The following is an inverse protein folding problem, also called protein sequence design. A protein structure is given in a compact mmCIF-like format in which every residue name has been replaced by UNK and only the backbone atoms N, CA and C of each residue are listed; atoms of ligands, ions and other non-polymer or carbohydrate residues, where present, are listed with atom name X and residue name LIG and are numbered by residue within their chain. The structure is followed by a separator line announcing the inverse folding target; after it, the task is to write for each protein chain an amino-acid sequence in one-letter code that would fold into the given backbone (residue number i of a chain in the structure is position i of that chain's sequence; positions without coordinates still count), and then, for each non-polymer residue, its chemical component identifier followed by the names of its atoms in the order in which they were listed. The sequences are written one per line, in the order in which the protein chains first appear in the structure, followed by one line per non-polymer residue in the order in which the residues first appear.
data_IF_464540054898
#
_entry.id   IF_464540054898
#
_cell.length_a   1.000
_cell.length_b   1.000
_cell.length_c   1.000
_cell.angle_alpha   90.00
_cell.angle_beta   90.00
_cell.angle_gamma   90.00
#
_symmetry.space_group_name_H-M   'P 1'
#
loop_
_entity.id
_entity.type
_entity.pdbx_description
1 polymer ?
#
# COMPACT_ATOMS: atom_id res chain seq x y z
N UNK A 1 -20.94 -14.43 14.22
CA UNK A 1 -19.53 -14.64 14.76
C UNK A 1 -19.15 -13.51 15.29
N UNK A 2 -19.52 -13.61 16.29
CA UNK A 2 -18.73 -12.27 16.91
C UNK A 2 -16.49 -12.85 17.44
N UNK A 3 -15.94 -12.64 16.75
CA UNK A 3 -14.31 -13.35 17.18
C UNK A 3 -14.17 -11.95 17.79
N UNK A 4 -13.59 -11.91 18.77
CA UNK A 4 -13.14 -10.28 19.69
C UNK A 4 -12.24 -9.65 18.81
N UNK A 5 -12.96 -8.38 18.60
CA UNK A 5 -12.05 -7.24 17.54
C UNK A 5 -10.37 -7.46 18.09
N UNK A 6 -9.72 -8.46 17.45
CA UNK A 6 -8.20 -8.19 17.78
C UNK A 6 -7.06 -6.85 17.06
N UNK A 7 -7.11 -5.99 17.49
CA UNK A 7 -6.48 -4.51 16.90
C UNK A 7 -5.65 -5.20 16.11
N UNK A 8 -5.01 -5.32 15.09
CA UNK A 8 -3.69 -6.05 14.86
C UNK A 8 -3.02 -5.11 13.67
N UNK A 9 -3.36 -3.65 14.20
CA UNK A 9 -2.65 -2.46 13.77
C UNK A 9 -1.94 -1.60 14.78
N UNK A 10 -0.32 -1.45 15.43
CA UNK A 10 0.34 -1.15 16.37
C UNK A 10 0.17 0.87 15.30
N UNK A 11 0.56 1.64 16.52
CA UNK A 11 1.41 3.12 15.63
C UNK A 11 2.44 2.85 14.98
N UNK A 12 3.01 2.24 15.41
CA UNK A 12 4.47 1.64 15.06
C UNK A 12 4.30 0.72 13.36
N UNK A 13 3.30 -0.44 13.43
CA UNK A 13 3.22 -1.07 12.00
C UNK A 13 2.13 0.09 11.37
N UNK A 14 1.47 1.13 11.79
CA UNK A 14 1.02 2.05 10.58
C UNK A 14 2.18 2.98 10.48
N UNK A 15 2.60 3.91 11.11
CA UNK A 15 4.13 4.17 10.75
C UNK A 15 4.62 3.67 9.45
N UNK A 16 4.92 2.17 10.04
CA UNK A 16 6.20 1.61 8.32
C UNK A 16 5.06 1.64 7.42
N UNK A 17 3.68 1.49 6.91
CA UNK A 17 2.90 0.70 6.54
C UNK A 17 2.67 2.52 5.38
N UNK A 18 2.70 3.71 5.80
CA UNK A 18 2.77 4.71 5.39
C UNK A 18 4.00 5.26 4.65
N UNK A 19 5.31 5.04 5.34
CA UNK A 19 6.29 5.16 4.83
C UNK A 19 6.40 4.34 3.60
N UNK A 20 5.80 2.69 3.64
CA UNK A 20 5.92 2.41 2.40
C UNK A 20 5.33 2.31 1.54
N UNK A 21 3.67 2.60 1.94
CA UNK A 21 3.08 2.97 0.58
C UNK A 21 3.71 4.70 0.40
N UNK A 22 4.17 5.46 0.58
CA UNK A 22 4.70 7.18 0.16
C UNK A 22 5.97 6.45 -1.28
N UNK A 23 6.92 5.72 -0.54
CA UNK A 23 7.91 4.93 -1.27
C UNK A 23 7.44 4.14 -2.48
N UNK A 24 6.22 3.43 -2.29
CA UNK A 24 5.59 2.50 -3.16
C UNK A 24 4.78 3.56 -4.36
N UNK A 25 4.39 4.82 -4.15
CA UNK A 25 3.59 5.49 -4.93
C UNK A 25 4.41 6.41 -5.77
N UNK A 26 5.36 7.12 -4.82
CA UNK A 26 6.31 7.74 -5.51
C UNK A 26 7.46 6.67 -6.83
N UNK A 27 7.45 5.46 -6.81
CA UNK A 27 8.48 4.82 -7.44
C UNK A 27 7.48 4.61 -8.44
N UNK A 28 6.09 4.21 -8.58
CA UNK A 28 5.10 3.99 -9.22
C UNK A 28 5.18 5.38 -10.47
N UNK A 29 4.48 6.64 -9.46
CA UNK A 29 4.39 8.03 -10.18
C UNK A 29 5.46 7.88 -11.30
N UNK A 30 6.51 7.71 -10.69
CA UNK A 30 7.80 8.08 -11.51
C UNK A 30 7.88 7.17 -12.95
N UNK A 31 7.61 5.99 -12.62
CA UNK A 31 7.45 4.78 -13.75
C UNK A 31 6.63 5.31 -14.69
N UNK A 32 5.14 5.75 -13.92
CA UNK A 32 3.50 5.60 -15.02
C UNK A 32 3.39 6.86 -15.71
N UNK A 33 4.49 8.35 -15.17
CA UNK A 33 4.08 9.66 -15.75
C UNK A 33 4.38 9.34 -17.15
N UNK A 34 5.63 8.98 -17.68
CA UNK A 34 6.18 8.71 -18.70
C UNK A 34 5.57 8.30 -19.91
N UNK A 35 4.76 7.30 -19.54
CA UNK A 35 3.35 6.62 -20.26
C UNK A 35 2.08 7.28 -20.57
N UNK A 36 1.77 8.68 -19.97
CA UNK A 36 0.61 9.41 -20.24
C UNK A 36 1.18 9.79 -21.57
N UNK A 37 -0.08 9.53 -22.65
CA UNK A 37 0.68 10.35 -24.08
C UNK A 37 -0.17 11.87 -23.90
N UNK A 38 0.43 12.57 -23.12
CA UNK A 38 -0.04 13.80 -22.78
C UNK A 38 1.66 15.10 -23.02
N UNK A 39 1.52 16.53 -23.82
CA UNK A 39 2.81 17.29 -23.20
C UNK A 39 2.51 18.11 -22.50
N UNK A 40 1.28 18.06 -21.46
CA UNK A 40 0.98 19.12 -20.53
C UNK A 40 1.19 18.64 -19.13
N UNK A 41 1.51 19.07 -18.65
CA UNK A 41 2.88 18.35 -16.91
C UNK A 41 1.19 18.80 -16.50
N UNK A 42 0.31 18.71 -16.36
CA UNK A 42 -1.04 19.58 -15.84
C UNK A 42 -2.05 17.68 -15.67
N UNK A 43 -2.13 17.59 -17.05
CA UNK A 43 -2.53 16.15 -17.64
C UNK A 43 -1.74 14.69 -17.13
N UNK A 44 -0.20 14.75 -16.97
CA UNK A 44 0.61 14.41 -16.82
C UNK A 44 0.54 13.65 -15.57
N UNK A 45 0.66 14.90 -14.46
CA UNK A 45 0.71 15.04 -12.81
C UNK A 45 -0.63 14.23 -12.41
N UNK A 46 -2.08 14.57 -12.88
CA UNK A 46 -3.61 14.08 -12.54
C UNK A 46 -3.44 12.79 -12.93
N UNK A 47 -3.10 12.46 -14.01
CA UNK A 47 -3.64 10.79 -14.31
C UNK A 47 -2.53 9.74 -13.86
N UNK A 48 -1.29 10.16 -13.73
CA UNK A 48 0.04 9.73 -13.46
C UNK A 48 -0.25 9.65 -11.35
N UNK A 49 -0.85 10.39 -11.02
CA UNK A 49 -0.96 9.83 -9.61
C UNK A 49 -2.31 9.85 -9.63
N UNK A 50 -3.26 9.89 -10.28
CA UNK A 50 -4.62 8.96 -9.73
C UNK A 50 -4.26 7.66 -10.07
N UNK A 51 -3.08 6.90 -11.05
CA UNK A 51 -3.66 5.37 -11.61
C UNK A 51 -1.99 5.17 -10.15
N UNK A 52 -1.35 5.71 -10.21
CA UNK A 52 -0.20 5.66 -8.67
C UNK A 52 -0.57 5.50 -7.73
N UNK A 53 -1.88 6.19 -7.50
CA UNK A 53 -2.61 6.17 -6.02
C UNK A 53 -3.81 4.97 -5.82
N UNK A 54 -4.35 4.65 -6.84
CA UNK A 54 -5.44 3.51 -6.60
C UNK A 54 -4.18 2.24 -6.55
N UNK A 55 -3.12 2.10 -7.68
CA UNK A 55 -1.88 0.74 -7.48
C UNK A 55 -1.53 0.69 -5.37
N UNK A 56 -1.30 1.74 -5.35
CA UNK A 56 -0.72 2.27 -4.01
C UNK A 56 -1.84 1.97 -3.30
N UNK A 57 -2.69 1.85 -3.16
CA UNK A 57 -3.79 1.73 -2.33
C UNK A 57 -4.25 0.38 -1.87
N UNK A 58 -4.11 -0.58 -3.32
CA UNK A 58 -4.07 -2.17 -3.45
C UNK A 58 -3.22 -2.69 -2.65
N UNK A 59 -1.27 -2.02 -2.96
CA UNK A 59 -0.69 -2.27 -2.26
C UNK A 59 -0.45 -2.24 -0.49
N UNK A 60 -1.22 -1.46 -0.10
CA UNK A 60 -2.13 -1.17 1.04
C UNK A 60 -2.64 -2.25 1.85
N UNK A 61 -3.82 -2.50 0.73
CA UNK A 61 -4.52 -3.87 1.33
C UNK A 61 -3.84 -5.48 1.43
N UNK A 62 -2.61 -5.34 0.68
CA UNK A 62 -2.01 -6.56 0.53
C UNK A 62 -1.31 -6.26 1.66
N UNK A 63 -0.36 -5.10 2.20
CA UNK A 63 0.48 -5.59 3.34
C UNK A 63 -0.84 -5.80 4.85
N UNK A 64 -2.12 -5.30 4.73
CA UNK A 64 -3.01 -5.60 5.76
C UNK A 64 -3.21 -7.18 6.09
N UNK A 65 -3.60 -7.87 4.44
CA UNK A 65 -3.69 -9.25 4.11
C UNK A 65 -2.18 -10.21 4.74
N UNK A 66 -1.20 -9.71 3.82
CA UNK A 66 0.30 -10.54 4.57
C UNK A 66 0.64 -10.37 6.16
N UNK A 67 0.22 -9.46 6.75
CA UNK A 67 0.20 -9.09 8.35
C UNK A 67 -0.64 -10.10 8.92
N UNK A 68 -1.56 -10.27 8.77
CA UNK A 68 -2.75 -11.05 9.46
C UNK A 68 -2.18 -12.85 9.22
N UNK A 69 -1.52 -12.85 7.57
CA UNK A 69 -0.95 -14.16 7.27
C UNK A 69 0.02 -14.60 7.91
N UNK A 70 1.11 -13.76 8.00
CA UNK A 70 2.13 -13.47 8.63
C UNK A 70 2.60 -14.03 10.08
N UNK A 71 1.21 -13.44 11.22
CA UNK A 71 1.14 -13.36 12.21
C UNK A 71 0.63 -15.16 12.60
N UNK A 72 -0.09 -15.39 12.26
CA UNK A 72 -0.77 -16.81 11.92
C UNK A 72 0.46 -17.66 12.13
N UNK A 73 1.49 -17.35 11.04
CA UNK A 73 2.01 -18.35 10.55
C UNK A 73 3.03 -18.40 11.97
N UNK A 74 3.70 -17.02 12.32
CA UNK A 74 3.91 -17.52 13.63
C UNK A 74 3.86 -17.95 14.62
N UNK A 75 2.19 -17.64 14.84
CA UNK A 75 1.96 -18.44 15.85
C UNK A 75 1.59 -19.72 16.01
N UNK A 76 1.40 -20.50 14.63
CA UNK A 76 1.67 -21.73 14.20
C UNK A 76 2.77 -22.08 14.51
N UNK A 77 4.11 -22.01 14.26
CA UNK A 77 5.67 -22.21 14.64
C UNK A 77 6.30 -22.12 16.02
N UNK A 78 5.13 -21.51 17.44
CA UNK A 78 5.77 -21.18 18.23
C UNK A 78 4.55 -22.51 19.24
N UNK A 79 3.99 -23.28 18.41
CA UNK A 79 3.28 -24.90 19.30
C UNK A 79 4.27 -25.58 18.83
#
# INVERSE_FOLDING_TARGET
MSQPEQKFTTPVSLFVDAVLCILFFVGLYLWVSPHVPSNDKSMIMLWGALTAACMTGVFWLCIQMFRVVLRAQLAARRK
#
